data_IF_516032754856
#
_entry.id   IF_516032754856
#
_cell.length_a   1.000
_cell.length_b   1.000
_cell.length_c   1.000
_cell.angle_alpha   90.00
_cell.angle_beta   90.00
_cell.angle_gamma   90.00
#
_symmetry.space_group_name_H-M   'P 1'
#
loop_
_entity.id
_entity.type
_entity.pdbx_description
1 polymer ?
#
# COMPACT_ATOMS: atom_id res chain seq x y z
N UNK A 1 -11.19 62.51 -62.71
CA UNK A 1 -12.42 61.71 -62.98
C UNK A 1 -12.94 61.00 -62.37
N UNK A 2 -14.21 61.15 -61.41
CA UNK A 2 -15.35 59.89 -61.46
C UNK A 2 -14.60 58.94 -60.55
N UNK A 3 -15.06 58.68 -59.26
CA UNK A 3 -16.35 57.81 -58.66
C UNK A 3 -16.04 56.85 -58.29
N UNK A 4 -16.35 56.50 -56.60
CA UNK A 4 -15.88 54.82 -55.64
C UNK A 4 -17.37 54.20 -56.33
N UNK A 5 -17.22 52.80 -56.12
CA UNK A 5 -17.81 52.16 -54.93
C UNK A 5 -17.82 51.16 -54.02
N UNK A 6 -17.83 50.77 -52.69
CA UNK A 6 -17.66 50.05 -51.62
C UNK A 6 -18.76 48.64 -51.50
N UNK A 7 -18.11 47.58 -51.44
CA UNK A 7 -18.57 46.35 -51.13
C UNK A 7 -17.67 45.37 -50.17
N UNK A 8 -18.33 44.99 -49.37
CA UNK A 8 -17.93 44.42 -48.05
C UNK A 8 -18.14 42.77 -48.53
N UNK A 9 -16.41 42.03 -47.92
CA UNK A 9 -16.35 40.71 -47.44
C UNK A 9 -15.93 40.28 -46.33
N UNK A 10 -17.12 40.38 -45.62
CA UNK A 10 -16.82 39.28 -44.31
C UNK A 10 -16.83 38.05 -44.43
N UNK A 11 -16.39 37.21 -43.34
CA UNK A 11 -16.01 36.15 -43.19
C UNK A 11 -15.70 34.99 -44.09
N UNK A 12 -14.69 34.35 -43.28
CA UNK A 12 -14.66 33.08 -42.26
C UNK A 12 -12.93 33.49 -42.41
N UNK A 13 -12.83 33.63 -40.58
CA UNK A 13 -11.95 33.28 -40.42
C UNK A 13 -11.87 31.79 -40.08
N UNK A 14 -11.16 30.51 -40.92
CA UNK A 14 -11.05 29.15 -40.55
C UNK A 14 -10.56 28.79 -38.98
N UNK A 15 -11.45 28.87 -37.87
CA UNK A 15 -10.12 28.62 -36.74
C UNK A 15 -10.27 27.22 -37.01
N UNK A 16 -8.88 26.94 -37.58
CA UNK A 16 -8.70 25.49 -37.57
C UNK A 16 -8.52 24.83 -35.71
N UNK A 17 -10.10 24.27 -35.28
CA UNK A 17 -10.27 23.89 -34.26
C UNK A 17 -9.54 22.63 -34.15
N UNK A 18 -8.12 22.65 -33.58
CA UNK A 18 -7.50 21.85 -33.01
C UNK A 18 -8.06 21.20 -31.89
N UNK A 19 -9.03 19.54 -32.41
CA UNK A 19 -9.53 18.94 -31.50
C UNK A 19 -8.27 18.16 -30.77
N UNK A 20 -7.97 18.79 -29.32
CA UNK A 20 -7.43 18.15 -28.59
C UNK A 20 -7.84 17.05 -28.35
N UNK A 21 -7.86 15.85 -29.08
CA UNK A 21 -8.24 14.77 -28.62
C UNK A 21 -7.76 13.84 -26.98
N UNK A 22 -8.89 14.07 -26.33
CA UNK A 22 -8.01 13.24 -24.62
C UNK A 22 -7.98 12.66 -25.28
N UNK A 23 -6.44 11.55 -24.98
CA UNK A 23 -6.26 10.69 -24.95
C UNK A 23 -6.59 9.56 -23.78
N UNK A 24 -7.78 9.33 -23.68
CA UNK A 24 -8.50 8.55 -22.38
C UNK A 24 -7.04 7.42 -22.08
N UNK A 25 -6.70 7.81 -20.58
CA UNK A 25 -6.07 6.64 -20.13
C UNK A 25 -6.55 5.50 -19.71
N UNK A 26 -6.64 4.40 -20.77
CA UNK A 26 -7.22 3.21 -20.77
C UNK A 26 -8.51 3.10 -18.94
N UNK A 27 -9.35 3.42 -19.63
CA UNK A 27 -10.52 2.82 -18.47
C UNK A 27 -11.75 3.53 -18.46
N UNK A 28 -12.82 3.21 -17.99
CA UNK A 28 -14.17 4.38 -17.49
C UNK A 28 -13.50 5.38 -16.88
N UNK A 29 -14.00 6.62 -16.94
CA UNK A 29 -13.95 7.84 -15.92
C UNK A 29 -14.57 7.93 -14.74
N UNK A 30 -14.00 8.08 -13.28
CA UNK A 30 -14.64 8.54 -12.28
C UNK A 30 -16.29 8.80 -12.46
N UNK A 31 -16.79 8.22 -11.25
CA UNK A 31 -18.15 8.50 -11.20
C UNK A 31 -18.17 8.71 -9.54
N UNK A 32 -19.69 8.08 -9.36
CA UNK A 32 -20.50 8.79 -8.61
C UNK A 32 -19.98 7.91 -7.24
N UNK A 33 -19.88 6.94 -7.21
CA UNK A 33 -18.94 5.38 -6.70
C UNK A 33 -17.77 4.99 -7.16
N UNK A 34 -16.76 5.18 -7.74
CA UNK A 34 -15.99 5.20 -8.17
C UNK A 34 -14.94 6.48 -8.01
N UNK A 35 -13.78 6.72 -7.40
CA UNK A 35 -13.15 8.41 -7.25
C UNK A 35 -12.26 8.21 -8.35
N UNK A 36 -11.59 7.24 -9.05
CA UNK A 36 -10.49 7.19 -9.54
C UNK A 36 -11.04 6.29 -11.30
N UNK A 37 -10.17 6.65 -12.42
CA UNK A 37 -10.91 5.40 -13.53
C UNK A 37 -10.11 4.68 -13.07
N UNK A 38 -10.66 3.86 -14.09
CA UNK A 38 -10.10 1.97 -14.42
C UNK A 38 -8.33 2.40 -14.81
N UNK A 39 -8.05 1.63 -14.03
CA UNK A 39 -6.18 1.88 -14.24
C UNK A 39 -5.85 3.05 -14.01
N UNK A 40 -6.26 3.68 -13.40
CA UNK A 40 -5.76 5.23 -12.91
C UNK A 40 -4.72 4.90 -12.20
N UNK A 41 -3.40 5.90 -12.55
CA UNK A 41 -2.09 5.49 -11.75
C UNK A 41 -1.77 7.27 -10.86
N UNK A 42 -2.95 8.22 -10.46
CA UNK A 42 -2.86 8.94 -9.51
C UNK A 42 -3.55 8.67 -8.68
N UNK A 43 -4.12 7.38 -8.25
CA UNK A 43 -4.42 6.67 -7.46
C UNK A 43 -3.11 6.82 -6.25
N UNK A 44 -3.59 6.58 -4.67
CA UNK A 44 -2.26 6.04 -3.89
C UNK A 44 -2.11 5.19 -4.09
N UNK A 45 -0.66 4.70 -4.47
CA UNK A 45 0.27 3.73 -4.44
C UNK A 45 0.07 2.53 -3.73
N UNK A 46 0.13 1.40 -3.34
CA UNK A 46 0.11 0.56 -1.91
C UNK A 46 1.66 1.02 -1.48
N UNK A 47 2.04 1.10 -0.70
CA UNK A 47 3.73 1.37 0.17
C UNK A 47 4.45 -0.31 -0.33
N UNK A 48 5.61 0.54 -0.79
CA UNK A 48 6.46 -0.69 -1.35
C UNK A 48 7.14 -1.38 0.21
N UNK A 49 6.72 -2.90 0.06
CA UNK A 49 7.64 -3.77 0.94
C UNK A 49 8.44 -4.25 0.49
N UNK A 50 9.51 -4.87 1.46
CA UNK A 50 10.69 -5.16 0.98
C UNK A 50 10.82 -6.60 1.70
N UNK A 51 10.82 -7.92 0.51
CA UNK A 51 10.60 -9.26 1.38
C UNK A 51 11.71 -9.86 2.29
N UNK A 52 11.87 -10.28 2.86
CA UNK A 52 13.00 -10.82 3.57
C UNK A 52 14.05 -11.53 2.38
N UNK A 53 14.96 -11.34 3.14
CA UNK A 53 16.61 -11.90 2.43
C UNK A 53 16.69 -13.45 2.00
N UNK A 54 16.06 -13.95 3.03
CA UNK A 54 16.35 -15.42 3.23
C UNK A 54 14.82 -15.96 3.16
N UNK A 55 14.61 -17.32 2.95
CA UNK A 55 13.11 -17.88 3.14
C UNK A 55 12.87 -18.22 4.33
N UNK A 56 11.66 -17.31 4.91
CA UNK A 56 11.52 -17.90 6.18
C UNK A 56 11.86 -15.90 7.01
N UNK A 57 12.41 -15.11 6.40
CA UNK A 57 12.39 -13.74 6.89
C UNK A 57 11.55 -13.08 6.75
N UNK A 58 11.42 -12.35 7.88
CA UNK A 58 9.95 -11.22 7.67
C UNK A 58 9.98 -9.97 6.92
N UNK A 59 9.21 -9.83 6.21
CA UNK A 59 9.46 -8.80 5.57
C UNK A 59 9.69 -7.18 6.19
N UNK A 60 10.23 -6.14 5.19
CA UNK A 60 10.27 -4.76 5.80
C UNK A 60 9.13 -4.22 6.81
N UNK A 61 7.84 -4.37 6.68
CA UNK A 61 6.86 -3.94 7.39
C UNK A 61 6.61 -4.65 8.51
N UNK A 62 6.96 -6.01 8.54
CA UNK A 62 6.60 -6.85 9.46
C UNK A 62 7.18 -6.53 11.14
N UNK A 63 6.00 -6.67 11.93
CA UNK A 63 6.18 -6.68 13.27
C UNK A 63 7.37 -8.10 13.75
N UNK A 64 8.21 -8.06 14.14
CA UNK A 64 9.05 -9.36 14.43
C UNK A 64 8.75 -9.85 15.94
N UNK A 65 7.56 -10.83 16.55
CA UNK A 65 7.79 -10.99 17.51
C UNK A 65 8.86 -12.13 17.65
N UNK A 66 9.29 -12.56 17.41
CA UNK A 66 10.55 -13.53 18.02
C UNK A 66 11.77 -14.07 17.15
N UNK A 67 12.92 -13.23 17.12
CA UNK A 67 14.28 -13.28 16.08
C UNK A 67 15.04 -14.44 16.58
N UNK A 68 14.69 -15.23 17.85
CA UNK A 68 15.33 -16.47 18.22
C UNK A 68 16.67 -15.87 19.47
N UNK A 69 15.97 -14.15 19.73
CA UNK A 69 17.13 -13.90 20.80
C UNK A 69 16.37 -14.45 21.95
N UNK A 70 16.97 -14.19 23.48
CA UNK A 70 16.32 -14.05 24.57
C UNK A 70 15.81 -12.52 24.68
N UNK A 71 16.05 -11.80 23.83
CA UNK A 71 15.56 -10.43 23.99
C UNK A 71 14.03 -10.20 23.68
N UNK A 72 13.67 -10.82 22.78
CA UNK A 72 12.81 -10.83 21.97
C UNK A 72 11.21 -11.38 22.67
N UNK A 73 11.72 -12.23 23.81
CA UNK A 73 11.13 -13.45 24.58
C UNK A 73 10.07 -12.02 25.48
N UNK A 74 10.66 -10.91 25.34
CA UNK A 74 10.33 -9.32 26.35
C UNK A 74 8.79 -9.41 25.30
N UNK A 75 8.56 -9.47 23.97
CA UNK A 75 7.30 -9.43 23.31
C UNK A 75 6.12 -10.86 23.88
N UNK A 76 6.30 -11.08 24.16
CA UNK A 76 5.23 -12.04 25.20
C UNK A 76 5.23 -12.35 26.62
N UNK A 77 3.77 -12.85 26.86
CA UNK A 77 3.55 -12.64 28.45
C UNK A 77 2.91 -13.88 28.56
N UNK A 78 3.27 -14.36 29.65
CA UNK A 78 2.52 -15.54 30.32
C UNK A 78 1.11 -15.39 30.41
N UNK A 79 -0.08 -16.09 30.01
CA UNK A 79 -1.58 -15.64 30.61
C UNK A 79 -2.10 -16.46 31.76
N UNK A 80 -0.68 -17.02 32.10
CA UNK A 80 -0.84 -18.06 34.23
C UNK A 80 -0.47 -17.26 34.92
N UNK A 81 -0.64 -16.80 36.07
CA UNK A 81 0.04 -16.34 36.68
C UNK A 81 1.11 -17.19 37.48
N UNK A 82 2.66 -16.81 37.62
CA UNK A 82 3.39 -17.57 37.82
C UNK A 82 3.66 -18.87 39.12
N UNK A 83 2.31 -18.49 40.34
CA UNK A 83 2.14 -19.08 41.04
C UNK A 83 1.19 -19.87 40.62
N UNK A 84 0.59 -20.30 39.43
CA UNK A 84 -0.07 -21.21 38.76
C UNK A 84 0.13 -21.79 38.02
N UNK A 85 1.24 -21.80 37.52
CA UNK A 85 2.19 -22.49 36.02
C UNK A 85 3.25 -23.66 36.98
N UNK A 86 3.24 -24.18 36.17
CA UNK A 86 4.50 -25.36 36.66
C UNK A 86 5.88 -25.59 35.98
N UNK A 87 5.94 -24.91 35.15
CA UNK A 87 6.89 -24.41 34.11
C UNK A 87 6.98 -22.76 33.64
N UNK A 88 8.06 -22.51 32.63
CA UNK A 88 8.23 -21.22 31.91
C UNK A 88 8.63 -21.57 30.38
N UNK A 89 7.87 -20.47 29.20
CA UNK A 89 8.61 -20.85 28.24
C UNK A 89 9.52 -20.54 28.27
N UNK A 90 10.57 -21.47 27.69
CA UNK A 90 12.13 -21.20 27.70
C UNK A 90 12.66 -20.50 26.14
N UNK A 91 13.79 -20.12 26.01
CA UNK A 91 14.64 -19.45 25.08
C UNK A 91 15.73 -20.56 24.48
N UNK A 92 16.10 -21.44 23.82
CA UNK A 92 16.89 -22.31 23.86
C UNK A 92 17.45 -22.68 22.22
N UNK A 93 18.59 -21.68 21.68
CA UNK A 93 19.22 -22.46 20.36
C UNK A 93 18.45 -21.32 19.72
N UNK A 94 18.34 -20.21 19.57
CA UNK A 94 17.56 -19.69 19.04
C UNK A 94 15.45 -19.79 18.90
N UNK A 95 15.09 -20.74 19.91
CA UNK A 95 14.22 -21.60 19.50
C UNK A 95 12.99 -21.11 20.63
N UNK A 96 12.09 -20.72 20.55
CA UNK A 96 11.29 -20.62 21.79
C UNK A 96 10.40 -22.20 22.42
N UNK A 97 10.63 -22.88 23.22
CA UNK A 97 10.67 -24.08 24.18
C UNK A 97 9.16 -24.17 24.79
N UNK A 98 8.41 -24.59 24.63
CA UNK A 98 7.22 -24.95 25.58
C UNK A 98 7.62 -26.00 26.81
N UNK A 99 7.78 -25.79 27.70
CA UNK A 99 8.05 -26.62 29.26
C UNK A 99 7.07 -27.20 29.19
N UNK A 100 6.84 -28.62 29.93
CA UNK A 100 5.34 -28.69 31.10
C UNK A 100 4.78 -28.28 31.58
N UNK A 101 3.63 -27.59 31.30
CA UNK A 101 2.95 -26.94 32.46
C UNK A 101 3.54 -25.19 32.09
N UNK A 102 4.37 -25.17 31.61
CA UNK A 102 4.04 -23.44 30.95
C UNK A 102 2.86 -22.71 30.74
N UNK A 103 1.98 -23.53 30.03
CA UNK A 103 0.83 -22.70 29.50
C UNK A 103 0.83 -22.15 28.38
N UNK A 104 -0.10 -21.08 28.19
CA UNK A 104 -0.42 -20.47 27.43
C UNK A 104 0.69 -18.92 27.37
N UNK A 105 1.49 -18.54 26.38
CA UNK A 105 1.84 -17.27 26.18
C UNK A 105 0.91 -16.61 24.87
N UNK A 106 1.03 -14.97 25.23
CA UNK A 106 0.45 -14.41 24.24
C UNK A 106 1.08 -12.79 23.81
N UNK A 107 1.31 -12.49 22.99
CA UNK A 107 1.82 -10.79 23.05
C UNK A 107 0.48 -9.82 23.20
#
# INVERSE_FOLDING_TARGET
>A
MIIRPQIIYACILSVCSSQLSAVFPIGDPPDMNHPWGVHDWNRPQPPVVEPGVQLGDAPSDAIILFDGTEGSFSNWRHLKAADKRKGDWLVENGTLVCTPGAGYIAT
#
